data_IF_814198718055
#
_entry.id   IF_814198718055
#
_cell.length_a   1.000
_cell.length_b   1.000
_cell.length_c   1.000
_cell.angle_alpha   90.00
_cell.angle_beta   90.00
_cell.angle_gamma   90.00
#
_symmetry.space_group_name_H-M   'P 1'
#
loop_
_entity.id
_entity.type
_entity.pdbx_description
1 polymer ?
#
# COMPACT_ATOMS: atom_id res chain seq x y z
N UNK A 1 0.78 23.18 5.02
CA UNK A 1 0.72 22.24 5.47
C UNK A 1 1.35 21.71 3.57
N UNK A 2 2.20 20.68 3.67
CA UNK A 2 2.55 20.02 2.26
C UNK A 2 1.78 19.26 1.77
N UNK A 3 0.63 19.59 0.90
CA UNK A 3 0.17 18.60 -0.06
C UNK A 3 1.54 17.86 -0.14
N UNK A 4 1.08 15.91 -0.13
CA UNK A 4 2.03 15.19 -0.81
C UNK A 4 1.12 15.13 -1.73
N UNK A 5 1.20 14.72 -3.03
CA UNK A 5 1.07 14.55 -4.32
C UNK A 5 1.03 12.42 -3.89
N UNK A 6 0.11 11.87 -3.32
CA UNK A 6 0.13 10.36 -3.28
C UNK A 6 -1.01 10.01 -4.29
N UNK A 7 0.04 8.70 -4.88
CA UNK A 7 -0.75 8.25 -6.35
C UNK A 7 -0.35 6.76 -5.99
N UNK A 8 -1.31 6.02 -6.53
CA UNK A 8 -1.03 4.60 -6.63
C UNK A 8 -1.07 4.38 -8.17
N UNK A 9 0.16 3.75 -8.39
CA UNK A 9 0.33 3.48 -9.57
C UNK A 9 -0.36 2.18 -10.33
N UNK A 10 -0.28 1.78 -11.25
CA UNK A 10 -0.78 0.89 -12.06
C UNK A 10 -2.68 0.15 -11.17
N UNK A 11 -3.31 1.03 -11.55
CA UNK A 11 -4.81 0.84 -10.91
C UNK A 11 -5.21 -0.15 -11.34
N UNK A 12 -5.29 -0.71 -12.49
CA UNK A 12 -5.52 -2.20 -12.87
C UNK A 12 -5.44 -3.39 -12.43
N UNK A 13 -3.64 -3.34 -12.22
CA UNK A 13 -2.90 -4.39 -11.60
C UNK A 13 -3.28 -4.68 -10.46
N UNK A 14 -3.76 -3.48 -9.35
CA UNK A 14 -4.11 -3.38 -8.10
C UNK A 14 -5.68 -4.08 -8.04
N UNK A 15 -6.52 -3.55 -8.51
CA UNK A 15 -8.04 -4.40 -8.92
C UNK A 15 -7.45 -5.98 -9.24
N UNK A 16 -7.14 -6.01 -10.16
CA UNK A 16 -6.28 -7.98 -10.26
C UNK A 16 -5.86 -8.08 -9.14
N UNK A 17 -4.93 -8.17 -8.72
CA UNK A 17 -4.26 -8.52 -7.52
C UNK A 17 -5.02 -8.69 -6.14
N UNK A 18 -5.81 -8.07 -5.68
CA UNK A 18 -7.29 -7.82 -5.36
C UNK A 18 -7.94 -9.29 -4.94
N UNK A 19 -8.52 -9.39 -6.02
CA UNK A 19 -9.53 -10.62 -6.67
C UNK A 19 -8.52 -12.10 -6.71
N UNK A 20 -7.27 -11.91 -7.07
CA UNK A 20 -6.18 -13.30 -7.18
C UNK A 20 -5.92 -13.63 -5.59
N UNK A 21 -6.07 -12.45 -5.17
CA UNK A 21 -5.03 -13.14 -3.70
C UNK A 21 -5.49 -13.91 -2.72
N UNK A 22 -5.34 -14.60 -2.03
CA UNK A 22 -5.33 -15.46 -1.20
C UNK A 22 -5.43 -15.32 0.52
N UNK A 23 -3.82 -14.95 0.31
CA UNK A 23 -3.09 -14.84 1.73
C UNK A 23 -4.10 -13.14 1.94
N UNK A 24 -4.35 -13.24 3.48
CA UNK A 24 -4.84 -12.79 4.18
C UNK A 24 -4.26 -11.23 4.51
N UNK A 25 -3.21 -11.39 5.16
CA UNK A 25 -1.87 -10.17 5.32
C UNK A 25 -1.56 -9.91 3.69
N UNK A 26 -1.72 -10.18 2.51
CA UNK A 26 -0.97 -9.38 1.37
C UNK A 26 -2.53 -8.55 1.29
N UNK A 27 -3.61 -9.35 1.07
CA UNK A 27 -4.87 -8.81 0.93
C UNK A 27 -5.46 -7.76 1.50
N UNK A 28 -5.11 -7.92 2.64
CA UNK A 28 -5.28 -6.73 3.84
C UNK A 28 -4.41 -5.23 3.25
N UNK A 29 -2.79 -5.58 2.90
CA UNK A 29 -2.04 -4.71 2.32
C UNK A 29 -2.14 -4.27 0.92
N UNK A 30 -3.02 -4.81 -0.01
CA UNK A 30 -3.77 -4.33 -1.14
C UNK A 30 -4.91 -3.73 -0.72
N UNK A 31 -6.10 -4.07 -0.02
CA UNK A 31 -7.23 -2.71 0.36
C UNK A 31 -7.04 -1.88 0.95
N UNK A 32 -5.52 -1.89 1.74
CA UNK A 32 -4.98 -0.98 2.13
C UNK A 32 -4.90 0.32 0.62
N UNK A 33 -3.43 -0.16 0.21
CA UNK A 33 -3.68 0.77 -1.26
C UNK A 33 -5.19 1.35 -2.08
N UNK A 34 -6.13 0.51 -2.22
CA UNK A 34 -7.58 0.39 -2.54
C UNK A 34 -7.94 1.72 -1.93
N UNK A 35 -8.11 1.52 -0.36
CA UNK A 35 -8.41 2.81 -0.30
C UNK A 35 -8.04 4.23 -0.46
N UNK A 36 -6.50 4.32 -0.09
CA UNK A 36 -5.99 5.29 -0.37
C UNK A 36 -5.97 5.62 -1.96
N UNK A 37 -5.97 4.50 -2.82
CA UNK A 37 -6.12 5.23 -4.09
C UNK A 37 -8.11 6.08 -4.29
N UNK A 38 -8.35 5.23 -3.67
CA UNK A 38 -9.85 6.32 -3.84
C UNK A 38 -10.06 7.49 -3.23
N UNK A 39 -9.21 7.77 -2.05
CA UNK A 39 -8.66 8.85 -1.81
C UNK A 39 -7.37 9.14 -0.90
N UNK A 40 -6.75 9.75 -1.68
CA UNK A 40 -5.68 9.74 -1.33
C UNK A 40 -4.97 11.23 -0.46
N UNK A 41 -6.38 12.44 0.02
CA UNK A 41 -5.88 13.68 0.55
C UNK A 41 -5.98 12.52 2.03
N UNK A 42 -6.83 11.87 2.22
CA UNK A 42 -6.98 11.24 3.69
C UNK A 42 -6.23 9.62 3.59
N UNK A 43 -5.06 9.66 3.70
CA UNK A 43 -4.48 8.39 3.81
C UNK A 43 -4.08 8.36 5.67
N UNK A 44 -4.33 9.62 6.61
CA UNK A 44 -4.13 9.26 7.69
C UNK A 44 -5.32 8.56 8.46
N UNK A 45 -6.40 8.53 7.82
CA UNK A 45 -7.50 7.94 7.47
C UNK A 45 -7.82 6.73 7.52
N UNK A 46 -7.02 6.58 6.31
CA UNK A 46 -7.10 5.07 5.74
C UNK A 46 -6.10 4.00 6.82
N UNK A 47 -5.16 5.24 7.59
CA UNK A 47 -3.91 4.54 8.38
C UNK A 47 -4.84 3.90 10.28
N UNK A 48 -6.25 5.23 10.40
CA UNK A 48 -6.64 4.92 11.19
C UNK A 48 -7.49 3.61 11.08
N UNK A 49 -8.43 3.12 9.93
CA UNK A 49 -9.30 2.34 9.48
C UNK A 49 -8.73 0.94 9.43
N UNK A 50 -7.66 1.20 8.87
CA UNK A 50 -6.57 -0.42 9.01
C UNK A 50 -5.89 -0.66 10.31
N UNK A 51 -6.17 0.40 11.02
CA UNK A 51 -4.82 0.27 11.88
C UNK A 51 -3.27 -0.20 11.76
N UNK A 52 -2.65 1.15 10.74
CA UNK A 52 -1.58 0.98 10.36
C UNK A 52 -0.85 2.00 10.54
N UNK A 53 0.33 2.01 11.25
CA UNK A 53 0.87 3.33 10.95
C UNK A 53 1.43 4.42 10.05
N UNK A 54 1.99 5.22 10.21
CA UNK A 54 1.53 5.99 8.68
C UNK A 54 3.03 5.96 8.05
N UNK A 55 4.22 5.82 8.85
CA UNK A 55 5.39 5.26 7.72
C UNK A 55 5.34 4.01 7.41
N UNK A 56 4.62 2.98 7.93
CA UNK A 56 4.29 1.64 7.34
C UNK A 56 3.42 1.58 6.05
N UNK A 57 2.08 2.53 6.40
CA UNK A 57 1.43 3.19 4.48
C UNK A 57 2.78 3.42 4.03
N UNK A 58 3.81 4.67 3.94
CA UNK A 58 4.17 5.48 2.89
C UNK A 58 5.17 4.33 2.45
N UNK A 59 5.67 3.16 3.61
CA UNK A 59 6.15 2.11 2.96
C UNK A 59 5.85 1.70 2.14
N UNK A 60 4.31 0.98 1.97
CA UNK A 60 3.51 -0.13 1.32
C UNK A 60 3.10 0.76 -0.19
N UNK A 61 2.79 2.03 -0.13
CA UNK A 61 3.00 2.73 -1.16
C UNK A 61 3.62 2.87 -2.19
N UNK A 62 5.18 3.15 -1.48
CA UNK A 62 6.42 3.21 -2.20
C UNK A 62 6.43 1.74 -2.78
N UNK A 63 6.49 -0.08 -2.18
CA UNK A 63 7.13 -0.50 -2.78
C UNK A 63 5.42 -1.36 -3.74
N UNK A 64 4.90 -0.85 -3.78
CA UNK A 64 3.93 -0.83 -4.57
C UNK A 64 4.05 -0.32 -6.15
N UNK A 65 4.34 1.15 -5.78
CA UNK A 65 4.51 2.08 -6.95
C UNK A 65 5.80 1.29 -7.88
N UNK A 66 6.57 1.11 -6.69
CA UNK A 66 8.28 0.18 -7.47
C UNK A 66 8.31 -0.87 -8.44
N UNK A 67 7.38 -1.54 -7.50
CA UNK A 67 7.63 -2.99 -7.47
C UNK A 67 6.25 -3.80 -7.70
N UNK A 68 5.26 -2.98 -8.02
CA UNK A 68 3.97 -3.86 -8.08
C UNK A 68 3.48 -5.11 -7.40
N UNK A 69 2.50 -6.25 -7.47
CA UNK A 69 2.24 -6.65 -6.50
C UNK A 69 2.88 -7.40 -5.80
N UNK A 70 4.41 -7.76 -6.27
CA UNK A 70 5.81 -8.29 -5.48
C UNK A 70 6.33 -7.50 -4.34
N UNK A 71 6.22 -6.28 -4.67
CA UNK A 71 6.49 -5.58 -3.48
C UNK A 71 5.91 -5.78 -1.97
N UNK A 72 4.84 -5.70 -2.41
CA UNK A 72 3.79 -5.66 -0.99
C UNK A 72 3.48 -7.44 -0.72
N UNK A 73 3.74 -8.45 -1.41
CA UNK A 73 4.07 -9.63 -1.22
C UNK A 73 4.94 -10.06 -0.24
N UNK A 74 6.27 -9.22 -0.54
CA UNK A 74 7.17 -9.89 0.12
C UNK A 74 7.22 -9.34 1.74
N UNK A 75 7.44 -10.31 2.74
CA UNK A 75 7.28 -10.22 4.04
C UNK A 75 8.46 -8.69 3.77
N UNK A 76 7.95 -7.56 5.09
CA UNK A 76 8.82 -6.60 5.51
C UNK A 76 10.63 -7.24 6.07
N UNK A 77 10.78 -7.94 5.61
CA UNK A 77 12.35 -8.21 6.32
C UNK A 77 13.32 -7.54 4.97
N UNK A 78 14.36 -6.25 5.49
CA UNK A 78 15.36 -6.48 5.51
C UNK A 78 15.81 -4.51 5.69
N UNK A 79 15.77 -4.60 6.67
CA UNK A 79 17.09 -3.76 7.27
C UNK A 79 18.34 -4.09 6.88
N UNK A 80 18.50 -4.02 5.39
CA UNK A 80 20.37 -3.83 5.18
C UNK A 80 20.61 -2.74 5.27
N UNK A 81 20.79 -1.98 6.66
CA UNK A 81 21.79 -0.83 6.68
C UNK A 81 23.19 -0.77 5.38
N UNK A 82 23.40 -0.42 4.60
CA UNK A 82 24.13 -0.15 4.22
C UNK A 82 24.69 0.82 4.77
#
# INVERSE_FOLDING_TARGET
MRVRNIKIENPDLLACSIKKECDPAIKYRLAFLQSVKEDPDHIEESCQIFSVSVPTAYVWIREWNKNGYEGIAHPYHKSERL
#
